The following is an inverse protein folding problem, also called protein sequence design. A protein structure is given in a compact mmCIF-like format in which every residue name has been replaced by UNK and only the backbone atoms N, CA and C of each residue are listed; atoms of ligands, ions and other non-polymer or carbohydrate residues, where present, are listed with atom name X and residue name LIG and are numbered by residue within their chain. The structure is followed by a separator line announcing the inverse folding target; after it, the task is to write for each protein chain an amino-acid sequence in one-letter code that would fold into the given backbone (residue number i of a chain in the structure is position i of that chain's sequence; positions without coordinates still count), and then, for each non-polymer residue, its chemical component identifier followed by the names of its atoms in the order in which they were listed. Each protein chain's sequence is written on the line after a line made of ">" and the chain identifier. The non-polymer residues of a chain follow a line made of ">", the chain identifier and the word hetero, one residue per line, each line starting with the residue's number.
data_IF_911317356405
#
_entry.id   IF_911317356405
#
_cell.length_a   1.000
_cell.length_b   1.000
_cell.length_c   1.000
_cell.angle_alpha   90.00
_cell.angle_beta   90.00
_cell.angle_gamma   90.00
#
_symmetry.space_group_name_H-M   'P 1'
#
loop_
_entity.id
_entity.type
_entity.pdbx_description
1 polymer ?
#
# COMPACT_ATOMS: atom_id res chain seq x y z
N UNK A 1 -39.90 17.21 -79.92
CA UNK A 1 -41.04 18.34 -78.51
C UNK A 1 -40.61 17.11 -77.55
N UNK A 2 -39.99 17.57 -76.01
CA UNK A 2 -40.33 17.21 -75.13
C UNK A 2 -41.65 17.66 -74.86
N UNK A 3 -42.69 17.15 -73.89
CA UNK A 3 -43.68 17.25 -72.49
C UNK A 3 -44.18 16.00 -72.24
N UNK A 4 -43.17 15.98 -71.19
CA UNK A 4 -43.28 14.78 -69.37
C UNK A 4 -45.16 14.50 -69.03
N UNK A 5 -45.74 13.71 -68.81
CA UNK A 5 -46.41 13.50 -68.34
C UNK A 5 -46.45 12.92 -66.91
N UNK A 6 -46.88 13.67 -65.73
CA UNK A 6 -47.23 13.72 -64.43
C UNK A 6 -48.18 12.48 -64.22
N UNK A 7 -47.65 11.78 -63.85
CA UNK A 7 -48.62 10.96 -63.02
C UNK A 7 -48.90 10.94 -61.78
N UNK A 8 -50.20 11.62 -60.92
CA UNK A 8 -49.75 11.94 -59.64
C UNK A 8 -50.54 10.79 -59.12
N UNK A 9 -49.57 10.27 -57.97
CA UNK A 9 -49.30 8.83 -57.30
C UNK A 9 -50.31 9.15 -55.54
N UNK A 10 -51.97 8.90 -55.30
CA UNK A 10 -51.89 9.07 -53.90
C UNK A 10 -51.07 8.12 -52.98
N UNK A 11 -50.58 8.68 -52.26
CA UNK A 11 -50.24 7.64 -51.15
C UNK A 11 -51.14 8.25 -50.13
N UNK A 12 -52.02 7.05 -49.01
CA UNK A 12 -52.83 6.83 -48.42
C UNK A 12 -51.81 7.15 -47.13
N UNK A 13 -51.60 8.06 -46.04
CA UNK A 13 -51.46 7.78 -44.80
C UNK A 13 -52.01 6.90 -43.78
N UNK A 14 -50.80 6.13 -43.98
CA UNK A 14 -50.94 5.36 -42.11
C UNK A 14 -50.73 5.67 -41.12
N UNK A 15 -51.59 6.37 -39.71
CA UNK A 15 -50.86 7.12 -38.73
C UNK A 15 -51.38 5.99 -37.88
N UNK A 16 -49.85 5.20 -38.01
CA UNK A 16 -49.24 4.11 -36.85
C UNK A 16 -49.42 5.26 -35.49
N UNK A 17 -50.10 5.14 -34.67
CA UNK A 17 -50.52 6.02 -33.42
C UNK A 17 -49.11 4.65 -32.11
N UNK A 18 -47.67 5.23 -32.69
CA UNK A 18 -46.66 5.36 -31.38
C UNK A 18 -46.98 5.42 -30.38
N UNK A 19 -47.27 3.90 -29.41
CA UNK A 19 -47.19 4.70 -27.92
C UNK A 19 -46.56 5.07 -27.32
N UNK A 20 -46.16 6.34 -26.95
CA UNK A 20 -45.21 7.06 -26.00
C UNK A 20 -44.64 5.85 -24.89
N UNK A 21 -42.97 5.61 -25.39
CA UNK A 21 -42.47 4.35 -24.94
C UNK A 21 -42.44 4.63 -23.12
N UNK A 22 -42.92 4.44 -22.45
CA UNK A 22 -42.88 4.45 -20.93
C UNK A 22 -41.91 5.09 -20.49
N UNK A 23 -41.06 6.12 -20.30
CA UNK A 23 -40.10 6.41 -19.74
C UNK A 23 -39.71 5.67 -18.73
N UNK A 24 -38.51 4.57 -18.60
CA UNK A 24 -38.06 3.84 -18.03
C UNK A 24 -38.08 4.79 -16.07
N UNK A 25 -37.92 4.11 -14.92
CA UNK A 25 -38.43 5.01 -13.93
C UNK A 25 -37.02 5.10 -13.46
N UNK A 26 -36.14 6.27 -13.48
CA UNK A 26 -35.44 6.26 -12.98
C UNK A 26 -34.76 6.24 -11.80
N UNK A 27 -33.57 5.33 -11.56
CA UNK A 27 -33.17 4.54 -10.05
C UNK A 27 -32.92 5.86 -9.25
N UNK A 28 -33.64 6.88 -8.42
CA UNK A 28 -32.96 7.93 -7.40
C UNK A 28 -31.84 7.90 -6.78
N UNK A 29 -31.87 6.45 -6.07
CA UNK A 29 -30.31 6.13 -5.45
C UNK A 29 -29.14 5.94 -6.23
N UNK A 30 -29.01 5.31 -7.45
CA UNK A 30 -28.33 5.28 -8.84
C UNK A 30 -27.78 6.92 -9.49
N UNK A 31 -28.65 7.82 -8.87
CA UNK A 31 -28.49 9.31 -9.70
C UNK A 31 -27.76 9.99 -8.10
N UNK A 32 -28.28 9.46 -7.01
CA UNK A 32 -27.95 9.96 -5.49
C UNK A 32 -25.94 9.28 -5.79
N UNK A 33 -25.78 8.28 -5.48
CA UNK A 33 -24.81 7.30 -5.44
C UNK A 33 -23.51 8.01 -6.94
N UNK A 34 -24.29 8.30 -7.84
CA UNK A 34 -23.44 9.01 -8.71
C UNK A 34 -22.96 10.54 -8.83
N UNK A 35 -24.05 11.23 -7.84
CA UNK A 35 -23.57 12.36 -7.25
C UNK A 35 -22.77 13.08 -6.16
N UNK A 36 -23.22 11.92 -5.24
CA UNK A 36 -21.96 11.28 -4.49
C UNK A 36 -20.43 11.14 -4.86
N UNK A 37 -20.30 10.52 -5.67
CA UNK A 37 -18.84 10.21 -6.51
C UNK A 37 -18.45 10.99 -7.19
N UNK A 38 -18.80 11.74 -7.70
CA UNK A 38 -18.62 13.33 -8.24
C UNK A 38 -17.88 14.60 -7.46
N UNK A 39 -18.85 14.65 -6.47
CA UNK A 39 -18.63 15.14 -5.42
C UNK A 39 -17.40 14.93 -4.66
N UNK A 40 -17.17 14.15 -4.30
CA UNK A 40 -15.99 13.49 -3.80
C UNK A 40 -14.87 12.76 -4.37
N UNK A 41 -14.59 12.98 -5.53
CA UNK A 41 -14.08 13.27 -6.59
C UNK A 41 -13.36 14.34 -6.67
N UNK A 42 -14.39 15.38 -7.04
CA UNK A 42 -13.92 17.29 -7.21
C UNK A 42 -13.18 17.12 -5.54
N UNK A 43 -14.11 17.16 -4.68
CA UNK A 43 -13.12 17.39 -3.03
C UNK A 43 -11.79 16.96 -3.01
N UNK A 44 -11.22 15.62 -3.34
CA UNK A 44 -10.31 14.58 -3.46
C UNK A 44 -8.94 15.70 -4.29
N UNK A 45 -9.39 16.04 -5.60
CA UNK A 45 -8.73 16.41 -6.67
C UNK A 45 -8.55 17.81 -5.88
N UNK A 46 -9.25 18.55 -5.10
CA UNK A 46 -9.02 20.12 -4.79
C UNK A 46 -8.07 19.93 -3.78
N UNK A 47 -8.07 19.00 -2.79
CA UNK A 47 -7.39 18.82 -1.64
C UNK A 47 -6.01 18.33 -1.82
N UNK A 48 -5.63 17.07 -2.69
CA UNK A 48 -4.68 16.97 -3.45
C UNK A 48 -4.18 17.54 -4.33
N UNK A 49 -4.36 18.51 -4.81
CA UNK A 49 -3.82 20.27 -5.73
C UNK A 49 -3.19 21.09 -4.46
N UNK A 50 -4.19 21.01 -3.44
CA UNK A 50 -3.65 21.88 -2.52
C UNK A 50 -2.09 21.70 -1.82
N UNK A 51 -2.81 20.24 -1.33
CA UNK A 51 -0.96 19.54 -0.71
C UNK A 51 0.33 19.54 -1.63
N UNK A 52 -0.05 19.26 -2.88
CA UNK A 52 1.17 19.38 -3.77
C UNK A 52 1.53 20.77 -4.00
N UNK A 53 1.01 21.46 -4.39
CA UNK A 53 1.28 23.23 -4.22
C UNK A 53 1.95 23.45 -2.78
N UNK A 54 1.45 23.02 -1.90
CA UNK A 54 1.50 23.78 -0.33
C UNK A 54 3.03 23.36 0.19
N UNK A 55 3.14 21.73 -0.17
CA UNK A 55 4.45 20.95 0.02
C UNK A 55 5.45 21.06 -1.15
N UNK A 56 5.44 21.22 -2.28
CA UNK A 56 6.22 20.73 -3.29
C UNK A 56 6.16 19.38 -3.44
N UNK A 57 5.34 19.14 -3.50
CA UNK A 57 5.25 17.22 -3.04
C UNK A 57 5.87 16.76 -4.34
N UNK A 58 7.17 15.93 -4.57
CA UNK A 58 7.57 15.03 -5.76
C UNK A 58 6.88 13.58 -5.44
N UNK A 59 5.70 12.84 -6.24
CA UNK A 59 5.59 11.48 -6.09
C UNK A 59 4.49 11.93 -6.52
N UNK A 60 3.39 10.54 -6.53
CA UNK A 60 2.32 9.95 -6.79
C UNK A 60 1.18 9.77 -5.43
N UNK A 61 -0.04 10.19 -5.86
CA UNK A 61 -0.77 9.91 -4.66
C UNK A 61 -2.09 9.18 -5.71
N UNK A 62 -2.87 8.25 -5.17
CA UNK A 62 -4.21 8.08 -5.35
C UNK A 62 -5.19 7.70 -4.79
N UNK A 63 -6.30 7.84 -4.85
CA UNK A 63 -7.81 7.28 -3.91
C UNK A 63 -8.52 6.30 -4.74
N UNK A 64 -8.89 5.04 -4.42
CA UNK A 64 -9.41 4.02 -5.09
C UNK A 64 -10.76 3.66 -4.35
N UNK A 65 -11.85 3.49 -4.85
CA UNK A 65 -12.97 3.25 -4.32
C UNK A 65 -13.61 1.91 -4.92
N UNK A 66 -13.30 0.86 -3.98
CA UNK A 66 -13.48 -0.40 -4.99
C UNK A 66 -12.65 -0.57 -6.09
N UNK A 67 -13.22 -0.73 -7.12
CA UNK A 67 -12.15 -1.15 -8.76
C UNK A 67 -12.63 0.56 -9.12
N UNK A 68 -12.95 1.55 -8.71
CA UNK A 68 -13.20 3.10 -9.06
C UNK A 68 -11.99 3.92 -8.79
N UNK A 69 -11.18 4.27 -9.87
CA UNK A 69 -10.03 5.26 -9.90
C UNK A 69 -11.36 6.58 -8.65
N UNK A 70 -11.17 6.79 -7.84
CA UNK A 70 -11.60 8.10 -7.55
C UNK A 70 -10.81 9.36 -8.21
N UNK A 71 -9.49 9.54 -8.21
CA UNK A 71 -8.85 10.77 -7.96
C UNK A 71 -7.13 9.95 -8.35
N UNK A 72 -6.53 10.51 -8.93
CA UNK A 72 -4.69 10.46 -8.85
C UNK A 72 -3.91 11.74 -9.62
N UNK A 73 -3.12 11.78 -8.52
CA UNK A 73 -1.89 12.96 -9.25
C UNK A 73 -0.64 12.06 -9.38
N UNK A 74 0.36 12.93 -10.25
CA UNK A 74 1.35 12.70 -10.15
C UNK A 74 2.23 14.30 -10.35
N UNK A 75 3.55 14.42 -9.46
CA UNK A 75 4.12 15.71 -9.50
C UNK A 75 5.19 15.49 -9.69
N UNK A 76 6.33 16.00 -10.16
CA UNK A 76 7.88 16.39 -10.20
C UNK A 76 8.42 15.18 -11.40
N UNK A 77 9.95 15.15 -10.19
CA UNK A 77 10.79 13.75 -11.53
C UNK A 77 10.88 12.75 -10.59
N UNK A 78 11.43 11.27 -11.40
CA UNK A 78 11.46 10.42 -10.95
C UNK A 78 13.14 9.98 -11.01
N UNK A 79 14.02 10.90 -11.93
CA UNK A 79 14.84 11.59 -12.13
C UNK A 79 15.18 13.09 -12.39
N UNK A 80 15.54 13.32 -11.59
CA UNK A 80 16.01 14.69 -11.27
C UNK A 80 16.68 15.60 -12.43
N UNK A 81 17.94 15.10 -12.14
CA UNK A 81 18.80 15.22 -13.47
C UNK A 81 18.23 15.17 -14.44
N UNK A 82 18.12 14.23 -15.16
CA UNK A 82 17.48 14.02 -16.72
C UNK A 82 15.57 14.59 -16.84
N UNK A 83 15.21 15.19 -15.48
CA UNK A 83 14.00 16.26 -15.14
C UNK A 83 13.12 14.71 -16.32
N UNK A 84 13.01 13.66 -15.86
CA UNK A 84 12.10 12.54 -16.17
C UNK A 84 10.82 12.50 -15.43
N UNK A 85 9.63 12.83 -15.75
CA UNK A 85 8.63 13.11 -14.84
C UNK A 85 8.29 11.79 -14.23
N UNK A 86 7.71 11.86 -13.24
CA UNK A 86 6.93 10.69 -12.62
C UNK A 86 5.41 11.02 -13.06
N UNK A 87 5.21 9.42 -13.81
CA UNK A 87 3.86 9.11 -14.06
C UNK A 87 3.74 7.40 -13.74
N UNK A 88 2.95 7.01 -14.17
CA UNK A 88 1.43 5.91 -13.63
C UNK A 88 2.33 4.55 -13.72
N UNK A 89 3.65 4.43 -14.10
CA UNK A 89 4.27 3.50 -14.49
C UNK A 89 5.64 3.23 -13.74
N UNK A 90 5.94 4.74 -13.18
CA UNK A 90 6.63 4.81 -11.70
C UNK A 90 6.83 3.79 -10.69
N UNK A 91 7.86 3.11 -10.47
CA UNK A 91 8.29 2.16 -9.61
C UNK A 91 8.57 2.95 -8.86
N UNK A 92 8.37 2.81 -7.25
CA UNK A 92 8.86 3.40 -5.87
C UNK A 92 9.63 2.52 -5.01
N UNK A 93 10.34 2.76 -4.12
CA UNK A 93 10.95 1.87 -3.10
C UNK A 93 9.71 2.11 -1.93
N UNK A 94 8.78 1.03 -1.31
CA UNK A 94 8.10 1.01 -0.63
C UNK A 94 8.14 1.11 1.24
N UNK A 95 9.70 0.76 1.43
CA UNK A 95 9.85 0.76 2.71
C UNK A 95 9.22 -0.26 3.15
N UNK A 96 9.00 -0.05 4.38
CA UNK A 96 7.94 -0.72 5.43
C UNK A 96 6.77 -1.20 4.80
N UNK A 97 5.98 -0.49 4.38
CA UNK A 97 4.89 -1.45 3.27
C UNK A 97 5.29 -2.66 3.18
N UNK A 98 6.82 -2.87 2.90
CA UNK A 98 7.42 -4.63 2.59
C UNK A 98 6.85 -5.78 3.64
N UNK A 99 7.10 -5.15 4.83
CA UNK A 99 6.77 -6.03 5.76
C UNK A 99 4.83 -6.78 6.15
N UNK A 100 3.97 -5.96 5.29
CA UNK A 100 2.97 -6.54 4.95
C UNK A 100 3.40 -8.15 3.89
N UNK A 101 4.00 -8.19 2.85
CA UNK A 101 3.76 -9.17 2.20
C UNK A 101 4.82 -10.03 3.10
N UNK A 102 5.79 -9.62 3.57
CA UNK A 102 6.57 -10.91 4.40
C UNK A 102 5.38 -11.86 5.96
N UNK A 103 4.86 -11.12 6.61
CA UNK A 103 3.08 -10.83 7.13
C UNK A 103 2.50 -12.28 6.32
N UNK A 104 1.91 -11.88 5.00
CA UNK A 104 1.28 -12.96 4.48
C UNK A 104 1.79 -13.97 3.88
N UNK A 105 3.19 -14.07 3.67
CA UNK A 105 4.15 -15.19 3.32
C UNK A 105 4.31 -16.25 4.48
N UNK A 106 4.07 -15.92 5.56
CA UNK A 106 4.36 -16.31 7.19
C UNK A 106 3.24 -16.93 7.09
N UNK A 107 2.31 -16.44 7.08
CA UNK A 107 0.77 -16.95 7.32
C UNK A 107 0.57 -17.68 6.34
N UNK A 108 0.65 -17.93 4.61
CA UNK A 108 0.06 -18.90 3.92
C UNK A 108 1.11 -20.13 4.68
N UNK A 109 2.30 -20.00 5.04
CA UNK A 109 3.16 -21.37 5.54
C UNK A 109 2.25 -21.66 6.49
N UNK A 110 1.62 -21.16 7.32
CA UNK A 110 0.66 -21.40 8.61
C UNK A 110 -0.23 -21.98 7.73
N UNK A 111 -0.66 -21.48 6.77
CA UNK A 111 -1.72 -22.34 6.41
C UNK A 111 -1.58 -23.77 5.44
N UNK A 112 -0.09 -23.97 5.21
CA UNK A 112 0.41 -25.01 4.85
C UNK A 112 0.53 -25.94 5.64
N UNK A 113 0.70 -25.90 6.68
CA UNK A 113 1.00 -26.57 8.40
C UNK A 113 2.70 -26.46 8.21
N UNK A 114 3.39 -25.66 7.57
CA UNK A 114 5.06 -25.72 7.33
C UNK A 114 5.41 -25.23 8.72
N UNK A 115 4.67 -24.52 9.71
CA UNK A 115 4.75 -23.45 10.79
C UNK A 115 3.34 -23.30 11.72
N UNK A 116 3.85 -22.39 13.23
CA UNK A 116 2.68 -22.13 13.92
C UNK A 116 3.52 -20.45 14.59
N UNK A 117 2.69 -20.27 14.70
CA UNK A 117 2.78 -19.10 15.34
C UNK A 117 3.58 -18.94 16.73
N UNK A 118 3.30 -19.82 17.32
CA UNK A 118 3.85 -20.19 18.93
C UNK A 118 5.38 -21.23 18.40
N UNK A 119 6.17 -21.13 17.13
CA UNK A 119 6.95 -21.92 17.28
C UNK A 119 8.21 -21.18 17.63
N UNK A 120 9.08 -21.45 17.99
CA UNK A 120 10.28 -20.66 18.65
C UNK A 120 11.07 -20.76 16.84
N UNK A 121 11.21 -19.26 16.89
CA UNK A 121 12.56 -18.87 15.80
C UNK A 121 13.68 -19.93 15.63
N UNK A 122 14.03 -20.18 16.84
CA UNK A 122 15.22 -21.15 17.12
C UNK A 122 14.99 -22.40 16.11
N UNK A 123 13.86 -22.93 15.70
CA UNK A 123 13.68 -23.81 14.85
C UNK A 123 13.92 -23.88 13.70
N UNK A 124 13.97 -22.42 13.38
CA UNK A 124 14.22 -22.58 11.87
C UNK A 124 15.47 -21.78 11.40
N UNK A 125 16.23 -20.87 12.45
CA UNK A 125 17.17 -19.86 12.22
C UNK A 125 18.54 -20.34 13.21
N UNK A 126 18.96 -20.62 12.66
CA UNK A 126 20.22 -20.71 13.87
C UNK A 126 20.84 -20.03 14.81
N UNK A 127 20.55 -18.55 14.68
CA UNK A 127 20.99 -17.34 14.74
C UNK A 127 20.50 -16.86 16.46
N UNK A 128 18.93 -18.10 16.00
CA UNK A 128 18.12 -17.96 17.60
C UNK A 128 18.15 -18.94 18.17
N UNK A 129 19.24 -19.78 18.08
CA UNK A 129 19.84 -20.58 18.86
C UNK A 129 20.11 -20.28 20.71
N UNK A 130 21.12 -18.83 20.81
CA UNK A 130 21.32 -18.45 21.81
C UNK A 130 20.51 -18.00 22.40
N UNK A 131 21.11 -18.16 23.60
CA UNK A 131 19.84 -18.36 25.23
C UNK A 131 18.90 -17.18 24.99
N UNK A 132 19.63 -16.13 24.71
CA UNK A 132 18.91 -14.63 24.67
C UNK A 132 17.90 -14.80 23.93
N UNK A 133 18.00 -15.57 22.49
CA UNK A 133 16.61 -15.30 21.80
C UNK A 133 15.70 -16.67 21.23
N UNK A 134 16.34 -18.02 22.39
CA UNK A 134 15.71 -19.15 22.04
C UNK A 134 14.28 -19.37 21.95
N UNK A 135 13.83 -18.08 23.00
CA UNK A 135 12.02 -18.31 23.15
C UNK A 135 11.17 -17.29 22.45
N UNK A 136 12.40 -17.12 21.18
CA UNK A 136 11.45 -15.77 20.63
C UNK A 136 10.65 -16.26 19.59
N UNK A 137 9.42 -16.04 19.78
CA UNK A 137 8.35 -16.92 18.81
C UNK A 137 8.02 -16.12 17.49
N UNK A 138 7.69 -17.00 16.43
CA UNK A 138 7.04 -16.18 14.88
C UNK A 138 6.01 -15.15 15.48
N UNK A 139 5.38 -15.14 16.72
CA UNK A 139 4.88 -14.32 16.53
C UNK A 139 4.82 -12.72 17.50
N UNK A 140 5.85 -13.13 18.03
CA UNK A 140 6.23 -12.07 18.77
C UNK A 140 7.46 -11.31 17.54
N UNK A 141 8.42 -11.63 16.94
CA UNK A 141 8.34 -11.38 15.51
C UNK A 141 7.48 -10.38 14.56
N UNK A 142 6.51 -11.19 14.20
CA UNK A 142 5.43 -10.53 13.94
C UNK A 142 4.48 -9.03 14.33
N UNK A 143 4.87 -9.17 15.37
CA UNK A 143 4.15 -7.80 15.97
C UNK A 143 4.97 -6.94 16.70
N UNK A 144 6.40 -7.40 17.03
CA UNK A 144 7.31 -6.31 16.93
C UNK A 144 7.16 -6.59 18.54
N UNK A 145 7.24 -7.45 19.21
CA UNK A 145 7.48 -8.27 21.03
C UNK A 145 8.37 -9.11 21.15
N UNK A 146 9.33 -9.20 20.36
CA UNK A 146 10.75 -9.99 20.60
C UNK A 146 11.25 -9.32 21.59
N UNK A 147 11.30 -8.18 21.80
CA UNK A 147 12.68 -6.78 22.38
C UNK A 147 13.87 -6.81 21.53
N UNK A 148 14.21 -7.41 20.07
CA UNK A 148 15.43 -7.21 19.52
C UNK A 148 15.10 -5.55 19.13
N UNK A 149 16.27 -5.14 18.69
CA UNK A 149 16.85 -4.18 18.03
C UNK A 149 17.34 -4.46 16.76
N UNK A 150 18.82 -4.86 17.07
CA UNK A 150 19.63 -5.46 15.83
C UNK A 150 20.00 -6.68 15.92
N UNK A 151 19.74 -7.84 15.31
CA UNK A 151 20.58 -9.38 15.38
C UNK A 151 21.88 -9.03 16.20
N UNK A 152 22.38 -10.31 17.29
CA UNK A 152 23.36 -10.03 17.81
C UNK A 152 23.42 -9.56 19.12
N UNK A 153 22.95 -8.55 19.10
CA UNK A 153 22.70 -7.61 20.43
C UNK A 153 21.80 -8.25 21.93
N UNK A 154 21.97 -7.61 22.68
CA UNK A 154 20.79 -7.66 23.82
C UNK A 154 19.80 -7.37 24.03
N UNK A 155 18.66 -8.09 23.95
CA UNK A 155 17.50 -7.79 24.05
C UNK A 155 17.03 -6.17 24.46
N UNK A 156 16.22 -5.67 23.95
CA UNK A 156 15.81 -4.20 25.22
C UNK A 156 15.30 -5.17 26.23
N UNK A 157 14.14 -5.57 25.90
CA UNK A 157 13.39 -6.36 27.15
C UNK A 157 12.80 -8.03 26.73
N UNK A 158 12.34 -8.34 28.18
CA UNK A 158 11.93 -9.74 27.56
C UNK A 158 10.88 -9.94 27.02
N UNK A 159 11.08 -11.04 25.84
CA UNK A 159 10.47 -11.24 24.81
C UNK A 159 8.64 -11.39 25.01
N UNK A 160 8.03 -10.74 24.10
CA UNK A 160 6.57 -10.64 24.72
C UNK A 160 5.92 -9.27 25.86
N UNK A 161 7.12 -9.16 26.69
CA UNK A 161 6.50 -8.09 27.56
C UNK A 161 7.00 -6.56 27.35
N UNK A 162 6.90 -6.24 26.15
CA UNK A 162 7.16 -4.86 25.53
C UNK A 162 6.81 -4.77 23.95
N UNK A 163 7.34 -3.76 23.37
CA UNK A 163 7.25 -3.35 22.23
C UNK A 163 8.50 -2.84 21.49
N UNK A 164 9.30 -3.63 20.52
CA UNK A 164 10.12 -1.91 20.10
C UNK A 164 10.03 -2.75 17.96
N UNK A 165 9.65 -2.04 17.84
CA UNK A 165 9.86 -1.89 15.98
C UNK A 165 11.26 -2.50 15.25
N UNK A 166 11.27 -3.55 14.89
CA UNK A 166 12.57 -4.20 14.28
C UNK A 166 12.61 -4.55 12.95
N UNK A 167 13.20 -4.06 12.19
CA UNK A 167 13.28 -4.35 10.73
C UNK A 167 14.59 -5.54 10.99
N UNK A 168 15.54 -6.20 11.66
CA UNK A 168 15.66 -7.69 11.48
C UNK A 168 14.72 -8.30 12.61
N UNK A 169 13.67 -8.18 13.26
CA UNK A 169 13.16 -9.11 13.36
C UNK A 169 11.85 -9.49 12.17
N UNK A 170 11.38 -8.15 11.52
CA UNK A 170 11.37 -9.14 9.58
C UNK A 170 11.81 -9.34 8.86
N UNK A 171 13.29 -9.37 8.90
CA UNK A 171 14.52 -9.97 7.79
C UNK A 171 14.61 -11.61 8.87
N UNK A 172 14.20 -11.69 9.86
CA UNK A 172 14.38 -13.29 10.57
C UNK A 172 13.03 -13.82 9.95
N UNK A 173 12.03 -13.39 9.57
CA UNK A 173 10.94 -13.98 9.44
C UNK A 173 11.01 -14.38 7.98
N UNK A 174 11.99 -13.42 7.23
CA UNK A 174 12.24 -13.62 5.60
C UNK A 174 13.29 -15.12 5.75
N UNK A 175 14.15 -15.12 6.60
CA UNK A 175 14.64 -16.41 6.61
C UNK A 175 14.03 -17.73 7.04
N UNK A 176 13.27 -17.41 7.74
CA UNK A 176 11.91 -18.51 8.42
C UNK A 176 11.33 -18.99 6.70
N UNK A 177 11.02 -17.91 5.91
CA UNK A 177 10.25 -18.05 5.06
C UNK A 177 11.28 -18.95 3.79
N UNK A 178 12.23 -18.91 3.74
CA UNK A 178 13.15 -19.32 2.88
C UNK A 178 13.57 -20.70 3.76
N UNK A 179 13.69 -20.85 4.57
CA UNK A 179 14.09 -22.27 5.45
C UNK A 179 12.56 -23.25 5.11
N UNK A 180 11.67 -22.83 5.34
CA UNK A 180 10.26 -23.31 5.14
C UNK A 180 10.09 -23.84 3.71
N UNK A 181 10.06 -23.47 2.88
CA UNK A 181 9.84 -22.73 1.28
C UNK A 181 10.72 -23.86 0.71
N UNK A 182 12.42 -23.69 0.91
CA UNK A 182 13.12 -23.90 -0.05
C UNK A 182 13.19 -23.25 -1.12
N UNK A 183 12.61 -21.95 -1.21
CA UNK A 183 13.44 -21.00 -2.03
C UNK A 183 13.22 -19.77 -1.51
N UNK A 184 14.37 -19.02 -2.25
CA UNK A 184 15.11 -17.45 -1.35
C UNK A 184 13.73 -16.76 -1.27
N UNK A 185 13.86 -16.04 -0.54
CA UNK A 185 12.41 -14.82 0.39
C UNK A 185 12.37 -13.80 -1.67
N UNK A 186 12.91 -13.51 -1.98
CA UNK A 186 13.09 -12.76 -3.83
C UNK A 186 11.69 -14.00 -4.52
N UNK A 187 12.16 -15.25 -4.77
CA UNK A 187 10.96 -15.65 -5.35
C UNK A 187 10.11 -15.94 -4.75
N UNK A 188 9.65 -16.29 -3.67
CA UNK A 188 8.71 -16.36 -2.65
C UNK A 188 7.48 -15.36 -2.70
N UNK A 189 8.14 -13.96 -2.89
CA UNK A 189 7.26 -12.78 -2.84
C UNK A 189 7.05 -12.51 -4.32
N UNK A 190 7.86 -13.15 -5.27
CA UNK A 190 7.80 -12.88 -6.79
C UNK A 190 6.50 -13.95 -7.02
N UNK A 191 6.65 -15.35 -6.40
CA UNK A 191 5.48 -15.76 -6.53
C UNK A 191 4.31 -15.41 -6.48
N UNK A 192 4.09 -14.95 -4.95
CA UNK A 192 2.56 -14.36 -4.14
C UNK A 192 2.83 -12.83 -5.58
N UNK A 193 3.17 -12.10 -5.91
CA UNK A 193 3.17 -11.18 -6.78
C UNK A 193 2.19 -11.94 -8.07
N UNK A 194 2.92 -12.48 -8.74
CA UNK A 194 2.51 -13.32 -9.85
C UNK A 194 0.72 -13.36 -9.48
N UNK A 195 0.83 -14.27 -8.02
CA UNK A 195 -0.99 -15.03 -7.50
C UNK A 195 -1.83 -13.78 -7.58
N UNK A 196 -0.91 -12.68 -6.94
CA UNK A 196 -2.03 -11.76 -7.25
C UNK A 196 -2.36 -10.68 -8.16
N UNK A 197 -1.35 -10.50 -9.51
CA UNK A 197 -1.69 -10.30 -10.50
C UNK A 197 -0.72 -8.82 -10.26
N UNK A 198 0.28 -8.48 -9.63
CA UNK A 198 1.27 -7.51 -9.29
C UNK A 198 2.04 -7.57 -10.31
N UNK A 199 2.00 -6.78 -11.45
CA UNK A 199 2.87 -7.45 -12.46
C UNK A 199 4.33 -6.05 -12.55
N UNK A 200 4.15 -4.88 -11.46
CA UNK A 200 5.16 -3.88 -11.70
C UNK A 200 5.58 -3.38 -10.41
N UNK A 201 5.87 -5.27 -9.60
CA UNK A 201 5.99 -5.08 -8.19
C UNK A 201 7.33 -6.26 -8.28
N UNK A 202 8.44 -5.74 -7.56
CA UNK A 202 9.78 -6.61 -7.27
C UNK A 202 10.30 -6.52 -6.10
N UNK A 203 11.55 -7.33 -5.88
CA UNK A 203 12.61 -6.96 -4.50
C UNK A 203 13.29 -5.61 -5.13
N UNK A 204 13.98 -5.24 -4.54
CA UNK A 204 15.30 -4.31 -5.08
C UNK A 204 16.52 -5.29 -5.53
N UNK A 205 16.54 -6.49 -5.54
CA UNK A 205 17.55 -7.24 -5.65
C UNK A 205 17.29 -8.13 -7.38
N UNK A 206 15.82 -8.06 -7.51
CA UNK A 206 15.53 -8.71 -9.01
C UNK A 206 14.77 -7.58 -10.09
N UNK A 207 15.36 -6.26 -9.62
CA UNK A 207 14.66 -4.68 -10.34
C UNK A 207 16.12 -4.94 -11.80
N UNK A 208 15.37 -4.91 -12.97
CA UNK A 208 16.13 -4.45 -13.84
C UNK A 208 15.53 -3.26 -14.96
N UNK A 209 14.43 -2.50 -14.61
CA UNK A 209 13.57 -1.89 -15.13
C UNK A 209 14.58 -0.32 -15.27
N UNK A 210 13.91 0.41 -16.38
CA UNK A 210 14.51 2.18 -16.32
C UNK A 210 13.25 3.12 -15.74
N UNK A 211 12.42 2.09 -15.19
CA UNK A 211 11.26 3.68 -14.37
C UNK A 211 11.04 3.32 -12.91
N UNK A 212 12.20 2.97 -12.39
CA UNK A 212 12.41 2.87 -11.22
C UNK A 212 12.51 4.68 -10.79
N UNK A 213 11.65 5.37 -9.89
CA UNK A 213 11.91 6.84 -8.94
C UNK A 213 13.22 6.53 -8.14
N UNK A 214 14.07 6.87 -8.79
CA UNK A 214 15.60 7.21 -7.56
C UNK A 214 15.21 8.15 -6.29
N UNK A 215 15.89 7.92 -5.57
CA UNK A 215 15.58 8.11 -4.11
C UNK A 215 16.78 9.19 -3.67
N UNK A 216 15.87 10.84 -3.11
CA UNK A 216 16.66 11.97 -3.00
C UNK A 216 16.62 12.24 -1.85
N UNK A 217 17.80 12.65 -1.01
CA UNK A 217 17.43 13.63 -0.11
C UNK A 217 16.99 15.14 -0.71
N UNK A 218 16.22 15.71 0.51
CA UNK A 218 16.67 17.59 0.25
C UNK A 218 15.29 17.96 -0.44
N UNK A 219 15.17 18.43 -1.02
CA UNK A 219 14.02 19.27 -1.88
C UNK A 219 14.24 19.64 -3.49
N UNK A 220 13.42 20.33 -3.79
CA UNK A 220 12.64 20.05 -5.62
C UNK A 220 14.49 21.39 -5.98
N UNK A 221 15.25 21.82 -5.59
CA UNK A 221 16.10 22.88 -5.81
C UNK A 221 17.17 22.59 -5.39
N UNK A 222 17.12 21.93 -4.22
CA UNK A 222 18.45 21.42 -3.44
C UNK A 222 18.38 19.55 -2.84
N UNK A 223 18.76 18.79 -4.41
CA UNK A 223 18.76 17.16 -3.76
C UNK A 223 20.37 16.69 -4.03
N UNK A 224 20.24 15.45 -3.30
CA UNK A 224 21.50 14.89 -3.77
C UNK A 224 20.46 13.36 -3.87
N UNK A 225 21.36 12.48 -4.81
CA UNK A 225 20.91 11.38 -5.33
C UNK A 225 21.06 10.00 -4.48
N UNK A 226 20.74 9.06 -3.95
CA UNK A 226 21.07 8.00 -2.78
C UNK A 226 21.68 6.86 -3.78
N UNK A 227 22.96 6.92 -3.84
CA UNK A 227 23.54 5.74 -4.84
C UNK A 227 23.10 4.70 -4.65
N UNK A 228 23.40 3.91 -5.76
CA UNK A 228 23.11 1.95 -5.31
C UNK A 228 21.73 1.83 -5.24
N UNK A 229 20.70 2.74 -5.16
CA UNK A 229 19.23 2.13 -5.41
C UNK A 229 18.70 1.48 -7.11
N UNK A 230 17.75 0.72 -6.45
CA UNK A 230 17.73 0.21 -5.49
C UNK A 230 17.87 -1.25 -4.96
N UNK A 231 19.21 -1.63 -5.48
CA UNK A 231 19.98 -2.50 -4.69
C UNK A 231 20.51 -2.64 -3.76
N UNK A 232 20.93 -1.62 -3.26
CA UNK A 232 21.01 -0.95 -1.83
C UNK A 232 20.03 -1.36 -0.66
N UNK A 233 18.57 -1.89 -0.86
CA UNK A 233 17.92 -2.37 -0.81
C UNK A 233 17.60 -3.74 0.12
N UNK A 234 19.00 -4.59 -0.30
CA UNK A 234 19.10 -5.62 0.15
C UNK A 234 19.88 -6.16 0.83
N UNK A 235 20.33 -5.06 1.51
CA UNK A 235 21.97 -4.42 2.21
C UNK A 235 21.12 -5.03 3.63
N UNK A 236 22.30 -5.36 4.48
CA UNK A 236 21.74 -5.90 6.42
C UNK A 236 20.95 -4.81 7.06
N UNK A 237 21.50 -3.30 6.36
CA UNK A 237 20.54 -2.23 7.05
C UNK A 237 19.21 -2.13 6.85
N UNK A 238 18.60 -2.53 5.81
CA UNK A 238 17.36 -2.68 5.55
C UNK A 238 16.71 -3.61 5.60
N UNK A 239 17.54 -5.05 4.81
CA UNK A 239 16.95 -6.38 3.95
C UNK A 239 15.58 -6.17 3.10
N UNK A 240 15.35 -7.08 2.69
CA UNK A 240 14.14 -7.00 1.45
C UNK A 240 12.86 -7.44 2.39
N UNK A 241 12.91 -8.35 3.18
CA UNK A 241 11.81 -8.54 4.02
C UNK A 241 11.01 -7.57 4.85
N UNK A 242 12.10 -6.99 5.34
CA UNK A 242 11.68 -5.61 5.88
C UNK A 242 11.25 -3.96 4.94
N UNK A 243 11.77 -3.61 4.24
CA UNK A 243 11.99 -2.72 3.50
C UNK A 243 11.74 -2.61 2.14
N UNK A 244 12.51 -3.63 1.49
CA UNK A 244 13.47 -3.81 0.35
C UNK A 244 12.40 -4.07 -1.05
N UNK A 245 10.85 -4.12 -1.34
CA UNK A 245 10.03 -4.44 -1.88
C UNK A 245 9.87 -2.91 -2.93
N UNK A 246 9.81 -2.97 -4.44
CA UNK A 246 9.13 -1.88 -4.85
C UNK A 246 7.99 -2.32 -5.68
N UNK A 247 7.48 -1.27 -5.94
CA UNK A 247 6.10 -1.08 -6.24
C UNK A 247 5.55 -0.16 -6.79
N UNK A 248 4.23 -0.28 -7.69
CA UNK A 248 3.46 1.12 -7.96
C UNK A 248 2.58 1.23 -7.39
N UNK A 249 1.72 2.61 -7.57
CA UNK A 249 0.10 3.07 -7.09
C UNK A 249 -0.84 1.92 -7.51
N UNK A 250 -0.93 1.40 -8.46
CA UNK A 250 -1.84 0.07 -9.16
C UNK A 250 -1.81 -1.06 -8.43
N UNK A 251 -0.05 -1.30 -8.87
CA UNK A 251 -0.14 -2.85 -7.39
C UNK A 251 -0.44 -2.91 -6.04
N UNK A 252 -0.34 -1.45 -5.70
CA UNK A 252 -0.42 -1.73 -4.28
C UNK A 252 -2.00 -1.55 -3.86
N UNK A 253 -2.90 -1.25 -4.68
CA UNK A 253 -4.25 -0.98 -4.85
C UNK A 253 -5.06 -2.00 -5.10
N UNK A 254 -4.24 -3.00 -6.27
CA UNK A 254 -4.58 -4.48 -6.39
C UNK A 254 -4.20 -5.73 -4.97
N UNK A 255 -2.92 -5.71 -4.44
CA UNK A 255 -2.70 -5.94 -3.19
C UNK A 255 -3.48 -5.80 -2.09
N UNK A 256 -3.91 -4.57 -1.78
CA UNK A 256 -5.31 -3.99 -0.91
C UNK A 256 -6.44 -4.82 -1.35
N UNK A 257 -6.95 -4.52 -2.48
CA UNK A 257 -7.66 -5.17 -2.76
C UNK A 257 -7.97 -6.93 -2.23
N UNK A 258 -7.15 -7.69 -2.52
CA UNK A 258 -6.75 -8.87 -2.93
C UNK A 258 -6.79 -9.53 -1.28
N UNK A 259 -5.92 -8.66 -0.69
CA UNK A 259 -5.65 -9.05 0.99
C UNK A 259 -6.59 -8.78 1.53
N UNK A 260 -7.40 -7.53 1.71
CA UNK A 260 -8.65 -7.19 2.32
C UNK A 260 -9.73 -7.76 2.21
N UNK A 261 -9.97 -8.29 0.56
CA UNK A 261 -11.62 -8.59 0.70
C UNK A 261 -11.31 -10.34 0.79
N UNK A 262 -9.96 -10.79 1.43
CA UNK A 262 -10.11 -12.21 1.70
C UNK A 262 -9.45 -13.13 0.55
N UNK A 263 -9.24 -13.00 -0.52
CA UNK A 263 -8.92 -13.35 -1.80
C UNK A 263 -6.98 -14.55 -1.73
N UNK A 264 -6.46 -13.99 -0.67
CA UNK A 264 -5.02 -14.75 -0.75
C UNK A 264 -4.87 -15.46 0.43
N UNK A 265 -5.39 -14.89 1.33
CA UNK A 265 -5.47 -15.98 2.70
C UNK A 265 -7.12 -16.51 3.61
N UNK A 266 -7.08 -17.60 4.23
CA UNK A 266 -8.15 -18.03 5.16
C UNK A 266 -9.01 -16.78 5.21
N UNK A 267 -10.42 -16.67 5.77
CA UNK A 267 -10.72 -15.35 6.63
C UNK A 267 -10.46 -15.77 7.80
N UNK A 268 -10.26 -16.91 8.65
CA UNK A 268 -9.68 -17.30 10.46
C UNK A 268 -8.09 -16.63 10.23
N UNK A 269 -7.44 -16.70 9.06
CA UNK A 269 -5.72 -16.20 8.67
C UNK A 269 -5.71 -15.09 8.94
N UNK A 270 -6.91 -14.12 7.50
CA UNK A 270 -6.84 -12.74 7.83
C UNK A 270 -7.42 -12.24 8.72
N UNK A 271 -8.40 -12.80 9.77
CA UNK A 271 -8.39 -12.30 11.20
C UNK A 271 -7.23 -12.05 11.86
N UNK A 272 -6.52 -12.94 11.70
CA UNK A 272 -5.14 -13.17 12.77
C UNK A 272 -4.10 -11.92 12.71
N UNK A 273 -4.00 -11.69 10.94
CA UNK A 273 -3.24 -10.59 10.73
C UNK A 273 -3.92 -9.19 10.91
N UNK A 274 -5.49 -8.72 10.95
CA UNK A 274 -5.83 -7.57 11.61
C UNK A 274 -5.92 -7.42 12.79
N UNK A 275 -5.99 -8.47 13.55
CA UNK A 275 -6.55 -8.35 14.78
C UNK A 275 -5.11 -7.59 15.77
N UNK A 276 -5.54 -6.58 16.31
CA UNK A 276 -4.90 -5.74 17.48
C UNK A 276 -4.07 -7.08 18.22
N UNK A 277 -2.63 -7.22 18.07
CA UNK A 277 -1.83 -7.88 19.28
C UNK A 277 -0.65 -6.80 19.66
N UNK A 278 -0.51 -5.94 19.38
CA UNK A 278 0.11 -4.83 20.02
C UNK A 278 -0.04 -3.51 19.97
N UNK A 279 0.67 -2.68 20.96
CA UNK A 279 0.25 -1.15 20.70
C UNK A 279 1.49 -0.80 20.48
N UNK A 280 1.63 0.43 19.44
CA UNK A 280 2.97 1.33 18.64
C UNK A 280 2.87 2.61 19.38
N UNK A 281 3.99 4.06 20.14
CA UNK A 281 3.77 4.90 19.65
C UNK A 281 4.93 5.40 18.45
N UNK A 282 4.41 5.80 17.55
CA UNK A 282 4.74 5.93 16.31
C UNK A 282 4.70 7.17 15.94
N UNK A 283 6.43 7.59 15.36
CA UNK A 283 7.61 8.58 15.49
C UNK A 283 6.66 9.94 14.51
N UNK A 284 5.44 9.31 14.10
CA UNK A 284 4.72 10.21 12.92
C UNK A 284 3.05 10.29 13.29
N UNK A 285 2.83 9.21 13.75
CA UNK A 285 1.29 9.23 13.81
C UNK A 285 0.56 9.22 15.04
N UNK A 286 1.59 9.16 16.35
CA UNK A 286 1.68 8.94 17.59
C UNK A 286 1.07 7.65 18.10
N UNK A 287 -0.24 7.33 19.07
CA UNK A 287 -0.19 5.70 19.33
C UNK A 287 -0.99 5.33 18.46
N UNK A 288 -0.94 4.03 17.93
CA UNK A 288 -1.48 3.42 17.11
C UNK A 288 -1.99 1.90 17.53
N UNK A 289 -2.45 1.29 17.35
CA UNK A 289 -2.40 -0.37 16.91
C UNK A 289 -1.99 -0.91 16.25
N UNK A 290 -1.33 -2.01 16.66
CA UNK A 290 -0.38 -3.07 15.58
C UNK A 290 -0.80 -4.33 15.30
N UNK A 291 -0.86 -5.03 14.04
CA UNK A 291 -1.52 -6.15 13.97
C UNK A 291 -0.50 -7.05 13.37
N UNK A 292 -0.27 -7.94 12.59
CA UNK A 292 0.64 -8.88 11.63
C UNK A 292 1.69 -7.87 10.69
N UNK A 293 2.25 -7.16 10.64
CA UNK A 293 3.52 -5.94 9.96
C UNK A 293 2.34 -5.18 9.24
N UNK A 294 1.09 -4.63 9.88
CA UNK A 294 0.17 -3.23 9.87
C UNK A 294 0.02 -2.47 10.91
N UNK A 295 -0.24 -1.41 11.03
CA UNK A 295 -0.76 -0.52 11.70
C UNK A 295 -2.70 -0.60 11.56
N UNK A 296 -3.14 0.02 12.76
CA UNK A 296 -4.78 0.09 12.79
C UNK A 296 -4.63 1.50 13.39
N UNK A 297 -5.65 2.35 12.87
CA UNK A 297 -6.04 3.66 13.74
C UNK A 297 -6.77 2.77 15.05
N UNK A 298 -6.57 3.35 16.46
CA UNK A 298 -7.36 3.33 17.52
C UNK A 298 -8.65 3.61 18.33
N UNK A 299 -8.99 3.85 16.79
CA UNK A 299 -10.28 4.65 16.87
C UNK A 299 -11.03 4.68 15.62
N UNK A 300 -12.32 5.46 15.05
CA UNK A 300 -12.75 5.61 13.86
C UNK A 300 -12.32 6.65 12.87
N UNK A 301 -12.03 6.37 11.71
CA UNK A 301 -12.36 4.80 10.87
C UNK A 301 -11.56 4.22 10.96
N UNK A 302 -11.87 3.08 11.18
CA UNK A 302 -11.15 1.53 10.71
C UNK A 302 -10.52 2.39 9.58
N UNK A 303 -8.93 1.49 9.70
CA UNK A 303 -8.32 1.47 8.45
C UNK A 303 -6.73 1.06 9.10
N UNK A 304 -6.81 0.13 7.83
CA UNK A 304 -5.18 -0.58 7.64
C UNK A 304 -4.56 -0.20 6.93
N UNK A 305 -3.00 0.17 7.56
CA UNK A 305 -2.53 0.48 6.56
C UNK A 305 -0.83 0.29 7.74
N UNK A 306 0.54 0.55 6.71
CA UNK A 306 1.35 1.27 7.19
C UNK A 306 2.27 2.25 6.15
N UNK A 307 3.04 2.77 7.36
CA UNK A 307 3.92 4.02 6.35
C UNK A 307 5.19 3.18 6.48
N UNK A 308 5.89 3.48 5.09
CA UNK A 308 7.16 3.15 4.61
C UNK A 308 8.21 3.93 4.69
N UNK A 309 9.66 3.93 4.75
CA UNK A 309 10.80 4.91 5.19
C UNK A 309 11.86 4.28 4.66
N UNK A 310 13.11 4.10 3.55
CA UNK A 310 14.16 4.51 3.35
C UNK A 310 14.64 5.64 2.84
N UNK A 311 15.87 5.75 2.75
CA UNK A 311 16.57 6.66 2.67
C UNK A 311 16.16 7.66 1.70
N UNK A 312 15.11 8.71 1.49
CA UNK A 312 14.89 9.78 0.47
C UNK A 312 13.56 8.86 -0.48
N UNK A 313 13.09 8.18 0.42
CA UNK A 313 11.63 7.23 -0.20
C UNK A 313 10.55 7.45 0.72
N UNK A 314 9.82 8.30 1.03
CA UNK A 314 8.84 7.93 2.00
C UNK A 314 7.40 7.44 1.11
N UNK A 315 6.92 6.41 1.52
CA UNK A 315 5.52 5.93 1.49
C UNK A 315 4.40 5.78 2.43
N UNK A 316 3.03 5.42 2.31
CA UNK A 316 2.00 4.92 2.71
C UNK A 316 0.83 4.64 2.12
N UNK A 317 0.60 3.64 2.70
CA UNK A 317 -0.09 2.07 1.86
C UNK A 317 -1.52 2.25 2.99
N UNK A 318 -2.59 2.99 2.39
CA UNK A 318 -3.80 2.84 3.50
C UNK A 318 -4.56 2.10 2.88
N UNK A 319 -6.09 0.73 3.47
CA UNK A 319 -7.46 0.57 3.16
C UNK A 319 -8.18 0.56 4.16
N UNK A 320 -9.41 0.91 4.28
CA UNK A 320 -10.46 1.50 5.09
C UNK A 320 -11.48 0.55 4.36
N UNK A 321 -12.02 -0.39 4.79
CA UNK A 321 -12.46 -1.45 4.78
C UNK A 321 -14.25 -1.32 4.61
N UNK A 322 -14.74 -0.13 5.26
CA UNK A 322 -16.58 -0.15 5.21
C UNK A 322 -16.33 0.45 4.00
N UNK A 323 -15.64 1.17 3.17
CA UNK A 323 -16.00 1.52 1.92
C UNK A 323 -14.70 1.17 1.41
N UNK A 324 -14.53 0.24 1.29
CA UNK A 324 -13.32 -0.43 0.50
C UNK A 324 -12.48 0.83 -0.16
N UNK A 325 -11.83 1.65 0.55
CA UNK A 325 -11.05 3.10 0.24
C UNK A 325 -9.53 2.53 -0.10
N UNK A 326 -8.96 2.63 -0.95
CA UNK A 326 -7.79 2.53 -1.10
C UNK A 326 -6.93 3.97 -1.34
N UNK A 327 -5.99 4.05 -0.84
CA UNK A 327 -5.36 5.58 -0.37
C UNK A 327 -3.54 5.15 -0.52
N UNK A 328 -3.41 5.16 -1.57
CA UNK A 328 -1.49 5.27 -1.94
C UNK A 328 -0.51 6.28 -1.95
N UNK A 329 0.27 6.82 -0.90
CA UNK A 329 1.21 7.92 -1.18
C UNK A 329 2.44 7.02 -1.62
N UNK A 330 3.19 7.68 -2.61
CA UNK A 330 4.65 7.23 -2.77
C UNK A 330 5.36 8.27 -3.59
N UNK A 331 6.85 8.94 -2.92
CA UNK A 331 7.42 9.86 -2.99
C UNK A 331 9.00 9.42 -2.78
N UNK A 332 9.76 10.22 -3.79
CA UNK A 332 11.24 9.79 -4.22
C UNK A 332 12.09 10.75 -3.27
N UNK A 333 11.80 11.62 -2.59
CA UNK A 333 12.45 12.63 -1.83
C UNK A 333 12.01 12.93 -0.59
N UNK A 334 13.13 13.25 -0.12
CA UNK A 334 13.27 13.53 2.13
C UNK A 334 13.76 14.56 2.26
N UNK A 335 13.58 15.55 3.23
CA UNK A 335 14.55 16.01 3.72
C UNK A 335 15.30 15.71 5.13
N UNK A 336 15.40 14.83 5.26
CA UNK A 336 15.97 14.36 6.38
C UNK A 336 16.64 15.00 7.74
N UNK A 337 16.99 16.35 7.17
CA UNK A 337 17.64 17.23 8.24
C UNK A 337 16.36 17.97 9.20
N UNK A 338 15.01 18.12 8.48
CA UNK A 338 13.67 18.25 9.02
C UNK A 338 13.11 17.40 10.18
N UNK A 339 13.63 15.95 9.93
CA UNK A 339 13.16 14.76 10.31
C UNK A 339 11.45 14.29 9.60
N UNK A 340 11.62 12.88 10.53
CA UNK A 340 10.82 12.17 9.27
C UNK A 340 9.34 12.74 9.73
N UNK A 341 8.50 13.34 10.40
CA UNK A 341 7.56 14.27 11.47
C UNK A 341 7.23 15.19 10.24
N UNK A 342 8.40 16.13 9.46
CA UNK A 342 8.28 16.73 8.69
C UNK A 342 8.02 16.22 7.30
N UNK A 343 8.62 15.53 6.91
CA UNK A 343 9.00 14.40 5.67
C UNK A 343 7.04 13.93 5.69
N UNK A 344 6.97 13.17 6.50
CA UNK A 344 5.52 12.88 6.28
C UNK A 344 3.85 13.68 6.73
N UNK A 345 4.30 14.97 6.63
CA UNK A 345 3.20 16.61 6.52
C UNK A 345 2.25 16.02 5.22
N UNK A 346 2.38 15.95 3.98
CA UNK A 346 1.81 15.91 3.09
C UNK A 346 0.78 14.47 3.37
N UNK A 347 1.67 13.62 3.65
CA UNK A 347 0.90 12.13 3.67
C UNK A 347 0.48 12.03 5.16
N UNK A 348 0.39 12.84 5.89
CA UNK A 348 -0.85 13.00 7.33
C UNK A 348 -1.83 13.53 6.77
N UNK A 349 -1.68 14.72 5.72
CA UNK A 349 -1.99 16.06 5.87
C UNK A 349 -3.53 14.64 4.32
N UNK A 350 -2.99 14.47 3.64
CA UNK A 350 -4.05 13.14 3.03
C UNK A 350 -4.35 12.33 3.72
N UNK A 351 -3.82 11.74 4.48
CA UNK A 351 -4.81 10.48 5.14
C UNK A 351 -5.71 11.42 6.40
N UNK A 352 -5.15 12.06 6.97
CA UNK A 352 -6.57 13.36 7.70
C UNK A 352 -7.95 13.74 7.25
N UNK A 353 -7.60 13.65 5.92
CA UNK A 353 -8.54 14.49 4.89
C UNK A 353 -9.57 13.14 5.16
N UNK A 354 -8.63 12.12 4.31
CA UNK A 354 -9.49 10.12 3.87
C UNK A 354 -10.04 10.39 5.40
N UNK A 355 -9.38 10.29 6.59
CA UNK A 355 -9.96 9.71 7.73
C UNK A 355 -11.29 10.23 7.94
N UNK A 356 -11.44 11.88 7.49
CA UNK A 356 -12.57 13.06 8.00
C UNK A 356 -13.96 12.34 6.41
N UNK A 357 -13.18 12.13 5.58
CA UNK A 357 -14.23 11.96 4.71
C UNK A 357 -14.87 10.91 4.98
N UNK A 358 -14.20 9.37 5.28
CA UNK A 358 -14.74 8.28 5.73
C UNK A 358 -15.64 8.13 6.65
N UNK A 359 -15.31 8.48 7.71
CA UNK A 359 -16.21 9.28 9.24
C UNK A 359 -17.33 9.62 8.55
N UNK A 360 -17.65 10.82 7.63
CA UNK A 360 -18.66 11.17 6.96
C UNK A 360 -19.51 10.94 6.29
N UNK A 361 -18.94 9.45 5.65
CA UNK A 361 -19.64 8.25 5.50
C UNK A 361 -20.24 7.26 6.24
N UNK A 362 -19.72 7.11 7.32
CA UNK A 362 -20.05 6.03 8.14
C UNK A 362 -21.20 6.81 9.35
N UNK A 363 -21.65 7.99 8.94
CA UNK A 363 -22.71 8.88 9.82
C UNK A 363 -24.07 8.93 9.14
N UNK A 364 -23.83 8.53 7.58
CA UNK A 364 -25.15 8.77 6.76
C UNK A 364 -25.32 7.92 6.45
#
# INVERSE_FOLDING_TARGET
>A
MKFSITVAAAFSILLSCQKPEATKPVDKKVISDSAVAVYQKKLYTLHLDSVFSKYKFNGSVAVFKDSMLVCRKNNGFSDFKNKKAIDNQTIFAIGSVSKQFTAVLILLKIEEGKLKLEDQASKYVKEFQRKDYENITIHQLLNHTSGLNNFGEKLLFRSGSGFNYSNDGFNALGKIIEKVSGKSYDQNVMDLFKKVGMKNSSTGNLFEGDNFAGAYLGNEKNFEKIANMPKRLGNKEIGIPAGGILSTIDDLHLWNKSLYLGKIVQPETLKKFLTKSAERQHPIFGKMDYGYGIMLNAGSPASYFHSGYVKGSPSLNIYYPETKTSVIILSNIADEKKGKSHTFKPHREIKNFTDMMENILLTN
#
